data_IF_263028765674
#
_entry.id   IF_263028765674
#
_cell.length_a   1.000
_cell.length_b   1.000
_cell.length_c   1.000
_cell.angle_alpha   90.00
_cell.angle_beta   90.00
_cell.angle_gamma   90.00
#
_symmetry.space_group_name_H-M   'P 1'
#
loop_
_entity.id
_entity.type
_entity.pdbx_description
1 polymer ?
#
# COMPACT_ATOMS: atom_id res chain seq x y z
N UNK A 1 -76.76 -58.13 -19.02
CA UNK A 1 -76.09 -57.68 -19.94
C UNK A 1 -75.29 -56.87 -19.30
N UNK A 2 -73.97 -56.95 -19.72
CA UNK A 2 -72.85 -57.32 -20.23
C UNK A 2 -72.30 -55.74 -19.94
N UNK A 3 -71.34 -55.24 -19.12
CA UNK A 3 -71.39 -54.05 -18.50
C UNK A 3 -69.22 -53.69 -18.59
N UNK A 4 -69.55 -53.09 -19.60
CA UNK A 4 -68.45 -52.71 -20.24
C UNK A 4 -67.07 -51.89 -19.54
N UNK A 5 -65.69 -52.44 -19.47
CA UNK A 5 -64.45 -51.39 -20.08
C UNK A 5 -64.21 -50.07 -19.47
N UNK A 6 -62.92 -49.64 -19.06
CA UNK A 6 -62.12 -48.44 -18.50
C UNK A 6 -60.50 -49.04 -18.10
N UNK A 7 -60.02 -49.41 -19.42
CA UNK A 7 -57.93 -49.57 -18.97
C UNK A 7 -58.26 -47.62 -19.20
N UNK A 8 -57.56 -47.57 -18.30
CA UNK A 8 -56.45 -46.39 -18.10
C UNK A 8 -54.88 -46.96 -18.04
N UNK A 9 -53.90 -46.29 -19.21
CA UNK A 9 -52.44 -46.78 -18.96
C UNK A 9 -51.73 -44.98 -18.42
N UNK A 10 -51.20 -45.97 -17.15
CA UNK A 10 -50.59 -44.52 -16.05
C UNK A 10 -49.27 -44.16 -16.74
N UNK A 11 -49.30 -43.26 -17.07
CA UNK A 11 -47.66 -42.69 -17.99
C UNK A 11 -47.11 -42.02 -17.29
N UNK A 12 -45.73 -42.81 -16.64
CA UNK A 12 -44.87 -42.14 -15.45
C UNK A 12 -44.22 -41.24 -16.28
N UNK A 13 -44.34 -40.15 -15.96
CA UNK A 13 -43.07 -38.57 -16.75
C UNK A 13 -41.90 -38.75 -15.89
N UNK A 14 -40.50 -39.23 -15.83
CA UNK A 14 -39.42 -38.94 -15.50
C UNK A 14 -39.53 -37.21 -15.56
N UNK A 15 -39.44 -36.76 -14.03
CA UNK A 15 -38.83 -35.30 -13.99
C UNK A 15 -37.63 -35.11 -13.88
N UNK A 16 -37.10 -34.69 -14.90
CA UNK A 16 -35.38 -34.13 -15.03
C UNK A 16 -35.65 -32.82 -14.34
N UNK A 17 -34.60 -33.70 -13.26
CA UNK A 17 -34.22 -32.22 -12.59
C UNK A 17 -33.10 -31.82 -13.00
N UNK A 18 -32.90 -30.90 -13.96
CA UNK A 18 -31.70 -30.31 -14.47
C UNK A 18 -31.14 -29.21 -13.42
N UNK A 19 -30.58 -30.15 -12.38
CA UNK A 19 -29.44 -29.24 -11.61
C UNK A 19 -28.49 -28.09 -12.42
N UNK A 20 -29.45 -26.75 -12.27
CA UNK A 20 -28.28 -25.78 -13.58
C UNK A 20 -27.27 -25.24 -12.21
N UNK A 21 -26.14 -26.04 -12.03
CA UNK A 21 -24.90 -25.44 -11.44
C UNK A 21 -24.73 -23.85 -11.86
N UNK A 22 -25.24 -22.68 -11.55
CA UNK A 22 -24.92 -21.12 -11.70
C UNK A 22 -23.70 -21.37 -11.83
N UNK A 23 -22.64 -21.87 -12.56
CA UNK A 23 -21.02 -21.40 -12.36
C UNK A 23 -20.93 -19.95 -12.17
N UNK A 24 -20.89 -19.21 -10.93
CA UNK A 24 -20.39 -17.72 -10.95
C UNK A 24 -19.46 -17.38 -11.91
N UNK A 25 -19.70 -16.43 -12.72
CA UNK A 25 -18.40 -15.82 -13.52
C UNK A 25 -17.45 -15.61 -13.01
N UNK A 26 -15.97 -16.47 -12.83
CA UNK A 26 -14.82 -16.54 -12.56
C UNK A 26 -14.09 -15.41 -12.85
N UNK A 27 -14.20 -14.23 -12.05
CA UNK A 27 -13.38 -12.94 -12.71
C UNK A 27 -12.01 -13.21 -12.65
N UNK A 28 -11.66 -12.94 -13.81
CA UNK A 28 -9.98 -12.95 -13.59
C UNK A 28 -9.38 -12.25 -13.31
N UNK A 29 -8.13 -12.48 -12.80
CA UNK A 29 -7.74 -11.40 -12.16
C UNK A 29 -6.73 -10.61 -13.03
N UNK A 30 -6.92 -10.83 -14.08
CA UNK A 30 -5.83 -9.87 -15.14
C UNK A 30 -6.96 -8.85 -15.77
N UNK A 31 -8.13 -8.89 -15.24
CA UNK A 31 -9.21 -7.71 -15.56
C UNK A 31 -8.99 -6.35 -14.34
N UNK A 32 -8.51 -6.81 -13.40
CA UNK A 32 -8.60 -5.83 -12.65
C UNK A 32 -6.99 -5.14 -12.48
N UNK A 33 -7.23 -3.74 -12.39
CA UNK A 33 -6.27 -2.92 -12.14
C UNK A 33 -5.61 -3.23 -10.69
N UNK A 34 -4.10 -2.85 -10.87
CA UNK A 34 -3.36 -2.76 -9.66
C UNK A 34 -3.35 -1.52 -8.97
N UNK A 35 -3.49 -1.39 -8.32
CA UNK A 35 -4.34 0.04 -7.39
C UNK A 35 -5.63 0.39 -6.71
N UNK A 36 -5.63 0.93 -5.98
CA UNK A 36 -7.09 1.00 -5.22
C UNK A 36 -7.75 2.36 -5.43
N UNK A 37 -9.17 2.16 -5.49
CA UNK A 37 -9.79 3.32 -6.09
C UNK A 37 -9.81 3.80 -4.20
N UNK A 38 -9.38 5.15 -4.41
CA UNK A 38 -8.95 6.56 -3.66
C UNK A 38 -10.51 6.74 -3.17
N UNK A 39 -11.64 6.78 -4.48
CA UNK A 39 -13.27 7.70 -4.15
C UNK A 39 -13.87 7.00 -3.26
N UNK A 40 -13.84 5.76 -2.79
CA UNK A 40 -14.33 5.16 -1.81
C UNK A 40 -14.03 5.51 -0.22
N UNK A 41 -13.28 6.66 -0.19
CA UNK A 41 -12.30 7.28 1.12
C UNK A 41 -11.65 5.88 1.65
N UNK A 42 -11.63 5.22 1.38
CA UNK A 42 -10.93 3.65 1.55
C UNK A 42 -8.84 3.59 1.49
N UNK A 43 -7.81 3.93 2.24
CA UNK A 43 -7.19 4.19 1.76
C UNK A 43 -5.91 3.02 2.75
N UNK A 44 -4.90 2.59 1.66
CA UNK A 44 -4.23 1.36 2.34
C UNK A 44 -2.55 1.91 2.35
N UNK A 45 -1.99 1.60 3.66
CA UNK A 45 -0.68 1.81 3.82
C UNK A 45 0.24 0.37 3.94
N UNK A 46 1.26 -0.05 3.35
CA UNK A 46 1.71 -1.28 4.06
C UNK A 46 2.63 -0.37 4.74
N UNK A 47 3.74 -1.25 6.14
CA UNK A 47 4.56 -0.89 7.03
C UNK A 47 5.25 -2.24 7.21
N UNK A 48 6.38 -2.12 7.06
CA UNK A 48 7.12 -3.62 7.53
C UNK A 48 8.56 -3.20 8.78
N UNK A 49 7.69 -4.49 9.95
CA UNK A 49 8.70 -4.86 10.58
C UNK A 49 9.55 -5.81 10.09
N UNK A 50 10.54 -5.93 9.62
CA UNK A 50 12.00 -6.89 9.46
C UNK A 50 10.28 -7.55 8.06
N UNK A 51 10.56 -8.69 8.38
CA UNK A 51 9.53 -9.73 6.90
C UNK A 51 8.10 -9.92 7.07
N UNK A 52 8.12 -9.19 8.53
CA UNK A 52 6.49 -8.89 8.64
C UNK A 52 5.35 -7.97 8.07
N UNK A 53 4.63 -7.99 7.23
CA UNK A 53 4.07 -6.71 6.76
C UNK A 53 2.84 -6.72 8.02
N UNK A 54 2.56 -5.09 8.18
CA UNK A 54 1.62 -4.88 9.41
C UNK A 54 0.79 -3.66 7.67
N UNK A 55 -0.49 -4.24 7.55
CA UNK A 55 -1.51 -3.56 6.65
C UNK A 55 -1.89 -2.36 7.49
N UNK A 56 -2.18 -1.22 7.47
CA UNK A 56 -3.32 -0.07 7.70
C UNK A 56 -3.89 0.52 7.10
N UNK A 57 -5.22 0.18 7.32
CA UNK A 57 -6.43 1.16 6.62
C UNK A 57 -6.87 1.82 6.87
N UNK A 58 -7.29 3.60 6.65
CA UNK A 58 -7.92 4.38 6.85
C UNK A 58 -9.65 4.55 6.24
N UNK A 59 -10.20 4.80 6.52
CA UNK A 59 -11.82 5.23 6.68
C UNK A 59 -12.48 6.09 6.62
N UNK A 60 -12.18 7.38 5.52
CA UNK A 60 -11.96 8.39 5.49
C UNK A 60 -13.55 9.17 5.24
N UNK A 61 -14.87 8.20 5.32
CA UNK A 61 -16.28 8.71 4.88
C UNK A 61 -16.74 8.65 6.35
N UNK A 62 -17.95 9.36 6.38
CA UNK A 62 -19.02 9.47 7.62
C UNK A 62 -19.46 8.16 7.77
N UNK A 63 -19.66 7.10 7.12
CA UNK A 63 -19.85 5.87 7.90
C UNK A 63 -18.89 4.81 8.33
N UNK A 64 -19.51 3.91 9.02
CA UNK A 64 -18.68 2.83 9.23
C UNK A 64 -18.61 1.75 7.84
N UNK A 65 -17.32 1.18 7.64
CA UNK A 65 -17.39 0.26 6.38
C UNK A 65 -16.78 -1.27 6.88
N UNK A 66 -17.00 -2.19 6.11
CA UNK A 66 -16.84 -3.42 6.38
C UNK A 66 -15.48 -4.04 4.94
N UNK A 67 -14.20 -4.10 5.04
CA UNK A 67 -13.63 -4.12 4.35
C UNK A 67 -12.83 -5.71 4.12
N UNK A 68 -13.19 -6.27 3.00
CA UNK A 68 -13.18 -7.72 2.61
C UNK A 68 -11.76 -8.01 1.88
N UNK A 69 -10.77 -8.38 2.72
CA UNK A 69 -9.06 -8.64 2.36
C UNK A 69 -9.36 -10.02 2.02
N UNK A 70 -8.81 -10.28 0.64
CA UNK A 70 -8.50 -11.16 -0.36
C UNK A 70 -6.83 -11.66 -0.73
N UNK A 71 -6.43 -12.68 -0.94
CA UNK A 71 -5.36 -13.15 -1.49
C UNK A 71 -5.40 -13.52 -2.55
N UNK A 72 -4.33 -13.56 -3.15
CA UNK A 72 -4.76 -14.15 -4.93
C UNK A 72 -3.18 -14.81 -4.76
N UNK A 73 -3.35 -16.20 -4.57
CA UNK A 73 -1.73 -16.95 -4.79
C UNK A 73 -1.42 -16.86 -5.92
N UNK A 74 -2.47 -16.91 -7.03
CA UNK A 74 -2.15 -16.76 -8.92
C UNK A 74 -3.32 -16.04 -9.63
N UNK A 75 -2.99 -14.99 -10.28
CA UNK A 75 -3.84 -14.62 -11.37
C UNK A 75 -5.20 -15.54 -11.61
N UNK A 76 -4.76 -16.45 -11.84
CA UNK A 76 -5.66 -17.62 -12.60
C UNK A 76 -6.65 -18.38 -11.41
N UNK A 77 -6.10 -18.52 -9.90
CA UNK A 77 -6.47 -19.16 -9.03
C UNK A 77 -8.05 -18.50 -8.15
N UNK A 78 -8.95 -18.68 -7.64
CA UNK A 78 -9.66 -18.04 -7.14
C UNK A 78 -9.19 -17.24 -5.67
N UNK A 79 -9.28 -16.13 -5.39
CA UNK A 79 -9.18 -15.43 -3.87
C UNK A 79 -9.17 -16.12 -2.99
N UNK A 80 -8.25 -16.11 -1.96
CA UNK A 80 -9.03 -16.72 -0.98
C UNK A 80 -9.11 -15.75 0.32
N UNK A 81 -10.06 -15.49 1.25
CA UNK A 81 -10.51 -14.70 1.65
C UNK A 81 -9.52 -14.58 3.17
N UNK A 82 -8.74 -13.46 3.71
CA UNK A 82 -8.01 -13.40 4.44
C UNK A 82 -8.29 -13.09 5.81
N UNK A 83 -9.61 -12.07 5.71
CA UNK A 83 -10.19 -11.44 6.42
C UNK A 83 -11.15 -10.27 6.20
N UNK A 84 -12.27 -10.08 7.46
CA UNK A 84 -12.90 -8.93 7.01
C UNK A 84 -12.65 -8.00 8.16
N UNK A 85 -12.52 -6.93 7.62
CA UNK A 85 -12.12 -5.82 8.37
C UNK A 85 -13.00 -4.87 8.82
N UNK A 86 -13.79 -4.69 9.66
CA UNK A 86 -14.60 -3.71 10.66
C UNK A 86 -13.54 -2.34 10.48
N UNK A 87 -14.33 -1.29 9.78
CA UNK A 87 -13.61 0.25 9.90
C UNK A 87 -14.62 1.27 10.23
N UNK A 88 -14.46 1.47 11.16
CA UNK A 88 -15.25 2.65 12.14
C UNK A 88 -14.73 4.37 11.14
N UNK A 89 -15.99 5.29 11.08
CA UNK A 89 -15.91 6.33 9.55
C UNK A 89 -14.87 7.04 10.75
N UNK A 90 -14.05 8.05 9.62
CA UNK A 90 -13.19 8.63 10.03
C UNK A 90 -11.99 8.27 10.69
N UNK A 91 -11.68 6.72 10.78
CA UNK A 91 -10.52 6.46 11.51
C UNK A 91 -9.75 5.60 11.12
N UNK A 92 -8.44 5.50 11.27
CA UNK A 92 -7.84 4.12 11.01
C UNK A 92 -7.25 3.27 12.19
N UNK A 93 -6.82 2.23 11.54
CA UNK A 93 -6.55 0.52 12.44
C UNK A 93 -5.71 0.35 11.37
N UNK A 94 -4.99 -0.57 11.84
CA UNK A 94 -3.37 -1.51 11.45
C UNK A 94 -3.81 -3.03 12.49
N UNK A 95 -3.15 -3.73 11.17
CA UNK A 95 -3.67 -5.50 11.74
C UNK A 95 -2.49 -6.09 10.34
N UNK A 96 -1.28 -6.77 11.59
CA UNK A 96 0.18 -7.41 10.95
C UNK A 96 -0.79 -8.41 10.11
N UNK A 97 -0.10 -8.79 9.08
CA UNK A 97 -1.06 -9.82 8.03
C UNK A 97 0.16 -10.85 7.83
N UNK A 98 0.26 -11.67 8.76
CA UNK A 98 0.81 -12.99 8.82
C UNK A 98 0.85 -13.73 7.79
N UNK A 99 1.75 -14.71 7.03
CA UNK A 99 1.76 -15.51 6.51
C UNK A 99 1.40 -15.16 5.17
N UNK A 100 1.61 -14.23 4.92
CA UNK A 100 2.22 -13.73 3.31
C UNK A 100 4.13 -13.68 3.28
N UNK A 101 3.93 -15.12 2.64
CA UNK A 101 5.13 -15.19 1.94
C UNK A 101 5.55 -14.65 0.64
N UNK A 102 6.71 -13.40 0.48
CA UNK A 102 6.83 -13.28 -0.65
C UNK A 102 5.92 -12.16 -1.48
N UNK A 103 6.00 -12.04 -2.45
CA UNK A 103 5.11 -10.62 -3.46
C UNK A 103 3.93 -11.10 -3.03
N UNK A 104 2.79 -10.45 -2.61
CA UNK A 104 1.57 -11.18 -2.55
C UNK A 104 0.31 -10.17 -3.39
N UNK A 105 -0.89 -10.60 -3.99
CA UNK A 105 -1.73 -9.64 -4.46
C UNK A 105 -3.07 -9.96 -3.45
N UNK A 106 -2.98 -8.56 -2.90
CA UNK A 106 -4.23 -8.26 -2.25
C UNK A 106 -5.32 -7.49 -3.05
N UNK A 107 -6.56 -8.50 -3.06
CA UNK A 107 -7.77 -7.91 -3.37
C UNK A 107 -8.83 -7.07 -2.05
N UNK A 108 -9.21 -5.43 -2.49
CA UNK A 108 -10.17 -5.16 -1.62
C UNK A 108 -11.36 -5.11 -2.05
N UNK A 109 -12.49 -5.64 -1.14
CA UNK A 109 -13.86 -5.02 -1.58
C UNK A 109 -14.42 -4.85 -0.41
N UNK A 110 -15.65 -3.92 -0.58
CA UNK A 110 -16.43 -3.83 0.26
C UNK A 110 -17.44 -4.67 0.32
N UNK A 111 -17.79 -4.78 1.58
CA UNK A 111 -19.30 -5.84 2.42
C UNK A 111 -20.38 -5.79 1.32
N UNK A 112 -20.68 -4.52 0.57
CA UNK A 112 -21.41 -4.28 -0.50
C UNK A 112 -21.35 -5.34 -1.65
N UNK A 113 -19.92 -5.76 -1.87
CA UNK A 113 -19.43 -6.49 -2.97
C UNK A 113 -18.81 -5.05 -4.16
N UNK A 114 -18.76 -3.97 -3.75
CA UNK A 114 -17.90 -3.20 -4.19
C UNK A 114 -16.21 -3.38 -4.29
N UNK A 115 -15.85 -3.75 -5.66
CA UNK A 115 -14.73 -4.15 -5.74
C UNK A 115 -13.40 -2.67 -5.62
N UNK A 116 -12.86 -2.30 -4.40
CA UNK A 116 -11.78 -1.44 -4.52
C UNK A 116 -10.40 -1.55 -5.11
N UNK A 117 -10.19 -2.58 -5.66
CA UNK A 117 -8.88 -3.01 -6.75
C UNK A 117 -7.59 -4.21 -5.80
N UNK A 118 -7.02 -3.75 -6.64
CA UNK A 118 -5.61 -4.95 -6.14
C UNK A 118 -4.45 -4.05 -5.29
N UNK A 119 -3.87 -4.71 -4.56
CA UNK A 119 -2.75 -4.00 -3.85
C UNK A 119 -1.48 -5.04 -3.75
N UNK A 120 -0.29 -4.43 -4.66
CA UNK A 120 0.54 -5.70 -4.25
C UNK A 120 1.82 -4.97 -3.26
N UNK A 121 1.79 -5.98 -2.46
CA UNK A 121 2.78 -6.37 -1.32
C UNK A 121 3.49 -6.76 -1.65
N UNK A 122 4.85 -6.15 -1.25
CA UNK A 122 6.33 -6.97 -1.99
C UNK A 122 7.17 -5.76 -1.15
N UNK A 123 8.25 -6.41 -0.22
CA UNK A 123 9.22 -5.79 0.24
C UNK A 123 10.35 -5.23 -1.03
N UNK A 124 10.54 -3.91 -1.14
CA UNK A 124 11.74 -4.21 -1.70
C UNK A 124 13.20 -4.81 -1.40
N UNK A 125 13.87 -5.21 -2.28
CA UNK A 125 15.03 -6.23 -2.05
C UNK A 125 14.55 -7.55 -1.73
N UNK A 126 13.22 -7.88 -2.26
CA UNK A 126 13.19 -9.20 -2.59
C UNK A 126 12.73 -9.08 -4.04
N UNK A 127 13.78 -9.01 -4.85
CA UNK A 127 13.97 -8.50 -6.20
C UNK A 127 13.79 -10.65 -6.35
N UNK A 128 12.63 -11.06 -6.98
CA UNK A 128 12.61 -12.24 -7.61
C UNK A 128 13.84 -12.30 -8.70
N UNK A 129 14.88 -12.89 -8.56
CA UNK A 129 16.13 -13.02 -10.15
C UNK A 129 15.01 -13.60 -11.01
N UNK A 130 14.35 -12.87 -11.87
CA UNK A 130 14.24 -13.24 -12.99
C UNK A 130 15.12 -13.27 -13.96
N UNK A 131 15.80 -14.66 -14.28
CA UNK A 131 16.68 -15.20 -15.09
C UNK A 131 15.36 -14.38 -16.40
N UNK A 132 16.83 -13.50 -17.07
CA UNK A 132 15.97 -12.61 -18.11
C UNK A 132 16.22 -13.64 -19.30
N UNK A 133 15.21 -14.19 -19.97
CA UNK A 133 14.79 -14.79 -21.35
C UNK A 133 14.44 -13.34 -21.91
N UNK A 134 15.69 -12.67 -22.92
CA UNK A 134 15.47 -11.92 -23.83
C UNK A 134 15.97 -10.64 -23.72
N UNK A 135 16.54 -9.69 -24.21
CA UNK A 135 17.63 -8.56 -24.65
C UNK A 135 16.12 -7.45 -24.22
N UNK A 136 15.30 -7.44 -22.53
CA UNK A 136 14.88 -6.51 -22.32
C UNK A 136 15.65 -5.29 -21.20
N UNK A 137 15.36 -3.85 -21.56
CA UNK A 137 16.40 -3.08 -20.52
C UNK A 137 16.05 -3.29 -19.06
N UNK A 138 16.89 -4.06 -17.81
CA UNK A 138 16.18 -3.97 -16.91
C UNK A 138 15.97 -3.13 -16.10
N UNK A 139 14.58 -2.78 -15.59
CA UNK A 139 14.42 -1.82 -14.36
C UNK A 139 15.42 -2.06 -13.53
N UNK A 140 15.75 -0.83 -13.49
CA UNK A 140 17.01 -0.28 -12.29
C UNK A 140 16.76 -1.30 -10.67
N UNK A 141 17.74 -2.63 -10.84
CA UNK A 141 17.71 -3.01 -9.83
C UNK A 141 18.38 -1.92 -8.64
N UNK A 142 17.61 -1.83 -7.73
CA UNK A 142 18.08 -0.54 -6.49
C UNK A 142 19.66 -1.29 -5.73
N UNK A 143 20.68 -0.28 -6.86
CA UNK A 143 22.02 -0.36 -6.50
C UNK A 143 22.36 0.27 -4.92
N UNK A 144 21.96 -0.91 -4.00
CA UNK A 144 21.87 -0.29 -2.59
C UNK A 144 21.53 -1.58 -2.30
N UNK A 145 21.98 -2.28 -1.13
CA UNK A 145 21.27 -3.51 -0.29
C UNK A 145 20.55 -2.39 0.43
N UNK A 146 19.16 -2.99 0.63
CA UNK A 146 18.04 -2.55 1.15
C UNK A 146 18.47 -3.40 2.52
N UNK A 147 18.79 -2.46 4.06
CA UNK A 147 19.64 -3.83 4.79
C UNK A 147 18.11 -4.83 5.21
N UNK A 148 19.32 -6.27 4.74
CA UNK A 148 18.13 -7.54 5.12
C UNK A 148 18.47 -7.34 6.71
N UNK A 149 17.57 -6.82 6.97
CA UNK A 149 16.99 -6.85 8.43
C UNK A 149 15.93 -7.80 8.61
N UNK A 150 15.98 -8.79 9.36
CA UNK A 150 15.15 -10.06 8.92
C UNK A 150 14.43 -9.52 10.69
N UNK A 151 15.89 -8.66 11.24
CA UNK A 151 15.46 -8.27 12.41
C UNK A 151 15.02 -7.03 12.66
N UNK A 152 14.84 -5.94 11.92
CA UNK A 152 14.48 -4.50 12.02
C UNK A 152 13.29 -4.51 13.32
N UNK A 153 13.68 -3.51 14.41
CA UNK A 153 13.17 -2.91 15.29
C UNK A 153 12.07 -1.80 14.39
N UNK A 154 12.31 -1.02 13.29
CA UNK A 154 11.54 -0.38 12.56
C UNK A 154 10.68 -0.44 11.94
N UNK A 155 10.14 0.20 11.60
CA UNK A 155 8.57 -0.22 10.96
C UNK A 155 8.90 1.36 9.24
N UNK A 156 9.04 0.25 8.11
CA UNK A 156 9.50 0.85 6.61
C UNK A 156 8.46 0.82 6.16
N UNK A 157 8.04 2.25 4.80
CA UNK A 157 7.03 1.87 4.17
C UNK A 157 7.80 2.31 3.03
N UNK A 158 7.36 1.52 1.59
CA UNK A 158 7.87 1.63 0.19
C UNK A 158 7.03 2.52 -0.62
N UNK A 159 5.67 1.95 -0.85
CA UNK A 159 4.92 2.30 -1.56
C UNK A 159 3.95 3.28 -0.89
N UNK A 160 3.31 4.51 -1.41
CA UNK A 160 2.26 5.50 -0.92
C UNK A 160 1.13 4.47 -0.69
N UNK A 161 -0.04 5.27 -0.45
CA UNK A 161 -1.60 5.00 0.32
C UNK A 161 -2.15 4.28 -1.24
N UNK A 162 -2.97 2.98 -1.34
CA UNK A 162 -3.10 2.39 -2.59
C UNK A 162 -2.53 2.30 -3.26
N UNK A 163 -0.84 2.10 -2.92
CA UNK A 163 0.04 1.66 -4.04
C UNK A 163 0.50 2.89 -5.14
N UNK A 164 0.21 4.23 -4.75
CA UNK A 164 1.21 5.34 -5.64
C UNK A 164 2.13 5.73 -5.19
N UNK A 165 2.56 6.82 -5.77
CA UNK A 165 4.08 7.14 -6.03
C UNK A 165 4.92 6.12 -5.48
N UNK A 166 5.28 4.69 -6.18
CA UNK A 166 5.87 3.67 -6.29
C UNK A 166 7.57 4.11 -6.47
N UNK A 167 8.28 4.61 -5.84
CA UNK A 167 9.26 4.88 -6.17
C UNK A 167 10.69 3.60 -5.72
N UNK A 168 11.28 3.00 -5.98
CA UNK A 168 12.47 2.21 -5.69
C UNK A 168 13.47 3.17 -4.56
N UNK A 169 13.67 4.37 -4.85
CA UNK A 169 14.82 4.70 -4.11
C UNK A 169 14.68 6.32 -3.07
N UNK A 170 13.43 5.99 -2.95
CA UNK A 170 13.37 6.67 -1.52
C UNK A 170 12.12 5.68 -0.72
N UNK A 171 12.54 5.43 0.21
CA UNK A 171 11.19 4.90 1.27
C UNK A 171 11.75 5.42 2.86
N UNK A 172 10.66 5.31 4.03
CA UNK A 172 10.36 6.19 4.86
C UNK A 172 10.44 4.66 6.24
N UNK A 173 11.06 4.99 7.32
CA UNK A 173 11.29 4.51 8.50
C UNK A 173 10.97 5.24 9.64
N UNK A 174 10.45 4.37 10.37
CA UNK A 174 9.72 5.10 11.65
C UNK A 174 10.31 3.72 12.94
N UNK A 175 10.03 4.45 13.92
CA UNK A 175 10.71 3.59 14.96
C UNK A 175 9.05 2.83 16.16
N UNK A 176 7.92 3.84 15.80
CA UNK A 176 6.60 3.10 15.91
C UNK A 176 6.23 3.12 14.97
N UNK A 177 4.85 1.55 14.90
CA UNK A 177 4.39 2.00 14.29
C UNK A 177 2.86 3.55 14.07
N UNK A 178 2.71 3.61 15.69
CA UNK A 178 1.92 4.77 15.81
C UNK A 178 2.35 5.88 16.51
N UNK A 179 2.46 7.10 15.88
CA UNK A 179 2.64 7.74 16.87
C UNK A 179 1.91 8.67 17.58
N UNK A 180 2.04 9.40 19.26
CA UNK A 180 0.93 9.71 20.19
C UNK A 180 0.73 11.05 19.82
N UNK A 181 -0.63 11.87 19.62
CA UNK A 181 -0.93 13.21 19.10
C UNK A 181 -0.27 14.05 20.33
N UNK A 182 0.81 15.24 19.63
CA UNK A 182 0.51 16.17 20.62
C UNK A 182 2.40 15.64 21.15
N UNK A 183 2.84 14.31 21.28
CA UNK A 183 4.75 14.05 21.75
C UNK A 183 5.42 14.37 20.41
N UNK A 184 6.64 14.56 19.99
CA UNK A 184 7.46 14.81 19.16
C UNK A 184 7.38 13.26 18.76
N UNK A 185 7.02 13.31 17.07
CA UNK A 185 7.51 12.47 16.58
C UNK A 185 8.66 12.39 15.10
N UNK A 186 9.40 11.77 14.85
CA UNK A 186 10.53 11.82 13.83
C UNK A 186 9.97 10.17 13.27
N UNK A 187 10.73 10.39 11.92
CA UNK A 187 10.37 9.57 10.76
C UNK A 187 11.56 9.86 10.23
N UNK A 188 12.34 9.17 9.21
CA UNK A 188 13.96 9.22 8.35
C UNK A 188 12.90 8.79 7.38
N UNK A 189 13.17 9.80 6.50
CA UNK A 189 13.51 9.50 4.88
C UNK A 189 15.35 8.88 4.53
N UNK A 190 14.69 7.95 4.00
CA UNK A 190 15.71 7.14 3.17
C UNK A 190 16.04 7.24 1.74
N UNK A 191 16.92 7.66 1.07
CA UNK A 191 17.20 8.51 -0.04
C UNK A 191 18.36 7.64 -1.06
N UNK A 192 18.18 6.80 -1.98
CA UNK A 192 19.27 6.03 -2.55
C UNK A 192 19.13 6.72 -4.11
N UNK A 193 20.62 6.38 -4.50
CA UNK A 193 21.30 7.43 -6.16
C UNK A 193 21.04 8.87 -6.15
N UNK A 194 20.95 9.60 -4.73
CA UNK A 194 21.22 11.23 -4.92
C UNK A 194 22.82 11.26 -5.22
N UNK A 195 22.79 12.08 -6.71
CA UNK A 195 23.75 12.71 -7.09
C UNK A 195 23.62 13.83 -7.05
N UNK A 196 25.20 14.79 -7.30
CA UNK A 196 24.96 16.37 -7.10
C UNK A 196 23.78 16.62 -8.00
N UNK A 197 23.17 16.65 -8.83
CA UNK A 197 21.78 17.01 -9.48
C UNK A 197 20.74 16.75 -8.90
N UNK A 198 20.76 15.94 -8.37
CA UNK A 198 19.64 15.12 -7.28
C UNK A 198 19.00 16.21 -6.47
N UNK A 199 17.29 16.77 -6.66
CA UNK A 199 16.95 17.76 -6.12
C UNK A 199 15.77 16.76 -5.49
N UNK A 200 15.78 16.88 -4.13
CA UNK A 200 14.09 16.52 -3.55
C UNK A 200 13.28 17.85 -2.45
N UNK A 201 11.93 17.78 -2.77
CA UNK A 201 11.23 18.96 -2.55
C UNK A 201 10.24 18.43 -1.84
N UNK A 202 9.82 18.94 -0.39
CA UNK A 202 8.69 18.51 0.28
C UNK A 202 8.20 19.83 0.74
N UNK A 203 6.98 19.82 1.58
CA UNK A 203 6.09 18.76 0.81
C UNK A 203 5.56 19.27 -0.54
N UNK A 204 4.89 18.13 -0.83
CA UNK A 204 4.17 18.64 -2.38
C UNK A 204 2.66 18.16 -2.40
N UNK A 205 2.18 18.98 -3.28
CA UNK A 205 0.28 18.98 -3.00
C UNK A 205 0.34 17.35 -3.44
N UNK A 206 -0.84 16.93 -2.81
CA UNK A 206 -1.28 15.26 -3.46
C UNK A 206 -2.64 15.20 -4.01
N UNK A 207 -3.47 14.72 -4.59
CA UNK A 207 -4.52 14.28 -4.88
C UNK A 207 -4.91 13.50 -3.82
N UNK A 208 -4.61 13.20 -2.76
CA UNK A 208 -5.20 11.97 -1.93
C UNK A 208 -6.32 13.00 -1.14
N UNK A 209 -7.44 11.95 -0.66
CA UNK A 209 -7.97 12.89 -0.02
C UNK A 209 -7.66 12.69 1.49
N UNK A 210 -6.28 13.00 2.37
CA UNK A 210 -5.55 12.71 3.31
C UNK A 210 -4.87 13.33 4.05
N UNK A 211 -5.46 13.81 5.29
CA UNK A 211 -4.65 15.56 6.02
C UNK A 211 -3.04 15.42 5.74
N UNK A 212 -2.41 16.03 5.45
CA UNK A 212 -0.73 16.19 5.70
C UNK A 212 -0.35 16.54 6.90
N UNK A 213 0.72 16.06 7.11
CA UNK A 213 1.30 16.33 7.85
C UNK A 213 2.33 17.62 7.67
N UNK A 214 2.66 18.48 9.23
CA UNK A 214 3.39 20.10 8.48
C UNK A 214 4.89 18.58 8.95
N UNK A 215 5.70 19.68 8.43
CA UNK A 215 7.49 19.06 8.77
C UNK A 215 7.81 20.53 9.56
N UNK A 216 7.94 20.26 10.77
CA UNK A 216 8.93 21.11 11.46
C UNK A 216 9.72 21.44 11.53
N UNK A 217 11.05 20.53 11.09
CA UNK A 217 12.85 20.56 11.25
C UNK A 217 12.79 19.29 10.26
N UNK A 218 14.06 19.15 9.73
CA UNK A 218 14.72 18.78 8.87
C UNK A 218 15.88 18.66 9.37
N UNK A 219 16.96 17.60 9.46
CA UNK A 219 18.16 16.98 9.41
C UNK A 219 18.86 16.12 8.72
N UNK A 220 20.29 16.17 8.07
CA UNK A 220 20.74 15.09 7.47
C UNK A 220 22.44 15.42 7.64
N UNK A 221 23.34 14.50 7.90
CA UNK A 221 24.31 14.51 8.59
C UNK A 221 25.22 14.28 6.82
N UNK A 222 24.68 13.98 5.78
CA UNK A 222 25.20 14.03 4.68
C UNK A 222 24.63 14.62 3.08
N UNK A 223 23.26 15.57 3.35
CA UNK A 223 22.34 16.17 2.43
C UNK A 223 22.65 17.99 3.19
N UNK A 224 22.87 18.57 2.39
CA UNK A 224 22.41 19.73 2.49
C UNK A 224 20.89 20.04 2.23
N UNK A 225 20.36 20.97 3.05
CA UNK A 225 18.92 20.74 3.21
C UNK A 225 18.77 22.57 3.18
N UNK A 226 18.11 23.20 2.29
CA UNK A 226 17.47 24.57 2.61
C UNK A 226 15.75 24.57 2.93
N UNK A 227 15.05 25.47 3.64
CA UNK A 227 14.17 25.49 4.05
C UNK A 227 13.92 27.22 3.48
N UNK A 228 12.58 27.02 2.38
CA UNK A 228 11.95 28.40 1.97
C UNK A 228 10.53 28.14 2.09
N UNK A 229 9.91 29.41 3.36
CA UNK A 229 8.74 29.03 3.90
C UNK A 229 8.26 27.50 4.38
N UNK A 230 7.03 27.09 4.40
CA UNK A 230 6.71 25.62 4.44
C UNK A 230 7.35 24.40 3.66
N UNK A 231 8.74 24.86 2.70
CA UNK A 231 9.25 23.91 1.83
C UNK A 231 10.66 23.71 2.06
N UNK A 232 10.80 22.27 2.22
CA UNK A 232 12.47 22.05 2.40
C UNK A 232 12.86 21.50 0.90
N UNK A 233 13.95 21.99 0.72
CA UNK A 233 14.87 20.96 -0.47
C UNK A 233 16.31 20.40 0.18
N UNK A 234 16.39 19.45 -0.37
CA UNK A 234 17.55 18.28 -0.44
C UNK A 234 18.05 18.12 -1.20
N UNK A 235 19.53 18.21 -1.14
CA UNK A 235 20.78 18.37 -2.32
C UNK A 235 21.42 17.78 -1.77
N UNK A 236 22.67 17.00 -2.53
CA UNK A 236 24.26 16.20 -2.38
C UNK A 236 25.03 17.85 -1.54
N UNK A 237 25.20 17.83 -0.60
CA UNK A 237 26.35 18.75 0.10
C UNK A 237 27.58 18.23 -1.22
N UNK A 238 28.25 19.32 -0.99
CA UNK A 238 29.84 19.62 -1.97
C UNK A 238 30.75 18.52 -1.55
N UNK A 239 30.86 18.27 0.25
CA UNK A 239 31.96 17.43 0.39
C UNK A 239 31.13 16.58 0.91
N UNK A 240 29.72 15.75 0.83
CA UNK A 240 29.38 14.40 0.99
C UNK A 240 29.70 13.53 0.63
N UNK A 241 30.29 12.88 1.46
CA UNK A 241 31.18 10.92 1.45
C UNK A 241 29.78 10.38 0.70
N UNK A 242 29.71 9.45 -0.58
CA UNK A 242 28.94 8.54 -1.31
C UNK A 242 28.09 7.59 -0.38
N UNK A 243 27.49 7.67 0.68
CA UNK A 243 26.61 6.44 1.25
C UNK A 243 25.89 5.73 -0.05
N UNK A 244 25.61 4.64 -0.45
CA UNK A 244 24.50 3.95 -0.91
C UNK A 244 23.06 4.51 -0.34
N UNK A 245 23.38 4.92 0.40
CA UNK A 245 22.07 5.42 0.95
C UNK A 245 22.21 6.36 2.01
N UNK A 246 21.32 8.00 1.55
CA UNK A 246 21.15 8.95 3.02
C UNK A 246 20.23 9.22 3.49
N UNK A 247 20.41 9.28 4.79
CA UNK A 247 19.32 9.70 5.74
C UNK A 247 18.95 10.93 6.21
N UNK A 248 17.41 11.25 6.04
CA UNK A 248 16.95 12.53 6.23
C UNK A 248 15.76 12.35 7.66
N UNK A 249 16.48 13.36 8.80
CA UNK A 249 15.49 12.76 9.84
C UNK A 249 14.51 14.37 9.61
N UNK A 250 13.13 13.65 9.95
CA UNK A 250 12.10 14.33 9.80
C UNK A 250 11.53 14.78 11.38
N UNK A 251 11.11 15.82 11.71
CA UNK A 251 10.92 16.29 13.02
C UNK A 251 8.91 16.80 12.60
N UNK A 252 7.97 15.66 12.88
CA UNK A 252 6.94 16.16 12.43
C UNK A 252 5.91 16.90 13.55
N UNK A 253 5.09 17.51 12.93
CA UNK A 253 4.14 18.44 13.88
C UNK A 253 2.66 17.83 13.99
N UNK A 254 2.58 16.88 15.17
CA UNK A 254 1.76 16.16 15.16
C UNK A 254 0.36 16.56 15.51
N UNK A 255 -0.70 16.55 14.46
CA UNK A 255 -2.08 17.68 15.02
C UNK A 255 -2.52 16.84 16.25
N UNK A 256 -3.69 17.10 16.91
CA UNK A 256 -4.65 16.63 18.44
C UNK A 256 -5.58 16.20 17.02
N UNK A 257 -5.91 14.56 17.67
CA UNK A 257 -6.91 13.36 17.16
C UNK A 257 -7.40 13.18 18.10
N UNK A 258 -9.06 12.72 17.80
CA UNK A 258 -9.99 12.46 18.88
C UNK A 258 -10.05 10.91 18.28
N UNK A 259 -9.68 10.06 17.10
CA UNK A 259 -9.57 8.60 16.96
C UNK A 259 -7.91 8.76 16.22
N UNK A 260 -7.87 7.27 16.27
CA UNK A 260 -6.69 7.13 15.17
C UNK A 260 -6.89 7.54 13.59
N UNK A 261 -6.20 8.33 13.52
CA UNK A 261 -5.77 8.88 11.99
C UNK A 261 -4.74 8.87 10.88
N UNK A 262 -4.92 7.89 10.10
CA UNK A 262 -3.91 8.28 9.16
C UNK A 262 -3.69 9.83 8.01
N UNK A 263 -2.11 9.98 8.52
CA UNK A 263 -1.90 11.68 7.21
C UNK A 263 -0.95 11.51 6.81
N UNK A 264 -0.26 12.28 5.89
CA UNK A 264 0.52 11.92 5.07
C UNK A 264 1.84 12.27 4.99
N UNK A 265 2.83 12.13 4.85
CA UNK A 265 4.14 13.26 4.34
C UNK A 265 3.91 12.96 2.94
N UNK A 266 4.36 14.13 2.15
CA UNK A 266 4.75 14.04 0.52
C UNK A 266 5.94 14.75 0.45
N UNK A 267 6.89 14.31 -0.86
CA UNK A 267 7.38 14.85 -1.58
C UNK A 267 7.78 14.55 -3.01
N UNK A 268 8.83 15.05 -3.62
CA UNK A 268 8.97 14.83 -5.40
C UNK A 268 11.12 14.42 -5.11
N UNK A 269 11.52 13.53 -5.77
CA UNK A 269 12.44 14.01 -6.35
C UNK A 269 12.67 13.75 -7.50
N UNK A 270 13.67 14.71 -8.23
CA UNK A 270 14.40 15.03 -9.53
C UNK A 270 15.08 13.58 -10.21
N UNK A 271 14.25 12.75 -11.30
CA UNK A 271 14.83 12.06 -12.10
C UNK A 271 16.10 12.52 -12.75
N UNK A 272 17.19 11.88 -13.02
CA UNK A 272 18.20 11.99 -13.94
C UNK A 272 17.87 12.53 -15.15
N UNK A 273 17.08 12.33 -15.80
CA UNK A 273 16.37 12.93 -16.75
C UNK A 273 15.40 14.29 -16.84
N UNK A 274 15.91 14.35 -15.81
CA UNK A 274 15.19 15.96 -15.30
C UNK A 274 13.65 15.64 -15.07
N UNK A 275 13.05 14.52 -14.99
CA UNK A 275 11.90 14.25 -14.32
C UNK A 275 11.48 14.36 -13.34
N UNK A 276 10.11 14.33 -12.78
CA UNK A 276 9.84 14.14 -11.32
C UNK A 276 9.24 12.85 -10.68
N UNK A 277 9.90 12.46 -9.77
CA UNK A 277 9.16 11.05 -9.06
C UNK A 277 8.21 11.28 -7.32
N UNK A 278 7.06 11.01 -7.49
CA UNK A 278 7.24 11.63 -6.02
C UNK A 278 6.86 10.43 -5.16
N UNK A 279 6.82 10.61 -3.87
CA UNK A 279 6.73 9.38 -2.81
C UNK A 279 5.68 10.18 -2.17
N UNK A 280 4.74 9.70 -1.57
CA UNK A 280 3.82 9.93 -0.38
C UNK A 280 3.65 8.58 0.61
N UNK A 281 3.96 8.81 2.17
CA UNK A 281 3.69 8.18 2.95
C UNK A 281 2.78 8.17 3.88
N UNK A 282 2.00 6.92 4.56
CA UNK A 282 1.24 7.08 5.69
C UNK A 282 1.67 7.43 7.02
N UNK A 283 1.51 7.88 8.11
CA UNK A 283 1.85 8.20 9.39
C UNK A 283 0.36 7.85 10.50
N UNK A 284 0.61 7.25 11.15
CA UNK A 284 -0.41 6.64 11.79
C UNK A 284 -0.60 7.90 13.47
N UNK A 285 -1.28 8.08 13.35
CA UNK A 285 -1.43 8.91 14.75
C UNK A 285 -2.52 8.36 15.55
N UNK A 286 -2.38 8.55 16.88
CA UNK A 286 -3.18 7.97 17.56
C UNK A 286 -3.43 9.10 19.10
N UNK A 287 -4.78 9.39 19.17
CA UNK A 287 -4.65 10.19 20.69
C UNK A 287 -3.81 10.11 21.69
#
# INVERSE_FOLDING_TARGET
MRHSSGLHPSIIFPMLSTLIFATSPQVLASKIPIGLNSKHGIFVQEFWQGNSPTLCLTNRSEKNKTVRVSRWPARQLPADLLMRWPLQAGSAQCHSVSGLEGPQLLEFTLASGLRLGLFKIQRPGLIEEKQPEGDVPQIGTLKGEIPQAEQSSVFSSFKGPNGTCSTSNTWIEQSNLWFKAGEPAYVTLLSAGIDVDTLIEMPIETRLDLPHLQIKSMSSDTLAINRIDNQFTIKKGALAAEPAVHQTRLELDLPKVMQPTMFVISGRQRTPDNGWQCFIRGVMVKP
#
